data_IF_828788929130
#
_entry.id   IF_828788929130
#
_cell.length_a   1.000
_cell.length_b   1.000
_cell.length_c   1.000
_cell.angle_alpha   90.00
_cell.angle_beta   90.00
_cell.angle_gamma   90.00
#
_symmetry.space_group_name_H-M   'P 1'
#
loop_
_entity.id
_entity.type
_entity.pdbx_description
1 polymer ?
#
# COMPACT_ATOMS: atom_id res chain seq x y z
N UNK A 1 -12.59 64.87 26.26
CA UNK A 1 -12.21 64.23 25.24
C UNK A 1 -11.50 63.15 25.61
N UNK A 2 -10.50 63.65 26.61
CA UNK A 2 -9.14 62.74 27.21
C UNK A 2 -9.41 61.87 27.75
N UNK A 3 -10.85 61.80 28.79
CA UNK A 3 -11.07 60.67 29.46
C UNK A 3 -11.67 59.44 28.85
N UNK A 4 -12.16 59.73 27.33
CA UNK A 4 -12.12 58.30 26.48
C UNK A 4 -11.17 57.44 25.65
N UNK A 5 -9.99 58.46 25.37
CA UNK A 5 -8.91 57.81 24.69
C UNK A 5 -7.88 57.02 26.10
N UNK A 6 -8.16 57.29 27.32
CA UNK A 6 -7.14 56.70 28.33
C UNK A 6 -8.41 55.38 28.49
N UNK A 7 -9.56 55.35 28.34
CA UNK A 7 -9.93 53.61 28.10
C UNK A 7 -9.90 52.93 26.95
N UNK A 8 -9.65 53.68 26.01
CA UNK A 8 -8.99 52.99 24.54
C UNK A 8 -7.99 52.19 24.54
N UNK A 9 -6.97 52.88 25.59
CA UNK A 9 -5.60 52.18 25.35
C UNK A 9 -5.36 51.02 26.60
N UNK A 10 -6.32 51.39 27.70
CA UNK A 10 -6.63 50.31 29.05
C UNK A 10 -7.43 49.19 28.18
N UNK A 11 -7.96 48.86 27.17
CA UNK A 11 -8.87 47.46 26.74
C UNK A 11 -7.80 46.42 25.43
N UNK A 12 -6.60 47.47 25.31
CA UNK A 12 -5.43 46.84 24.15
C UNK A 12 -4.52 45.75 24.48
N UNK A 13 -4.47 45.89 26.34
CA UNK A 13 -3.31 45.08 26.63
C UNK A 13 -3.25 43.48 27.55
N UNK A 14 -4.16 42.76 26.66
CA UNK A 14 -4.14 41.63 27.22
C UNK A 14 -4.36 40.50 26.12
N UNK A 15 -3.61 40.62 25.24
CA UNK A 15 -3.32 39.65 24.14
C UNK A 15 -2.37 38.54 25.58
N UNK A 16 -2.60 37.55 26.02
CA UNK A 16 -2.01 36.30 26.10
C UNK A 16 -0.95 36.36 25.65
N UNK A 17 0.35 35.98 25.96
CA UNK A 17 1.80 35.22 25.14
C UNK A 17 1.13 34.21 24.56
N UNK A 18 0.38 34.16 23.07
CA UNK A 18 1.06 32.52 22.11
C UNK A 18 1.76 32.19 22.31
N UNK A 19 1.55 30.96 22.99
CA UNK A 19 2.85 29.96 23.31
C UNK A 19 3.14 29.60 21.86
N UNK A 20 4.19 30.14 21.66
CA UNK A 20 5.05 29.64 20.72
C UNK A 20 5.55 28.24 20.76
N UNK A 21 4.33 27.30 20.54
CA UNK A 21 4.45 26.12 20.23
C UNK A 21 5.06 25.37 19.23
N UNK A 22 6.82 25.43 19.35
CA UNK A 22 7.51 25.06 18.14
C UNK A 22 6.82 23.57 17.81
N UNK A 23 7.09 23.94 16.27
CA UNK A 23 6.01 23.15 15.19
C UNK A 23 6.80 21.47 15.32
N UNK A 24 6.29 20.78 15.87
CA UNK A 24 6.41 19.51 15.87
C UNK A 24 6.84 19.02 14.25
N UNK A 25 8.09 18.28 14.76
CA UNK A 25 8.32 17.51 13.48
C UNK A 25 7.64 16.52 12.81
N UNK A 26 7.52 16.61 11.58
CA UNK A 26 6.25 15.84 11.04
C UNK A 26 6.80 14.59 10.58
N UNK A 27 6.98 13.03 10.74
CA UNK A 27 7.05 11.99 9.66
C UNK A 27 6.04 11.24 9.38
N UNK A 28 6.15 11.35 7.83
CA UNK A 28 5.36 10.94 7.31
C UNK A 28 5.67 8.88 7.01
N UNK A 29 4.97 8.07 7.24
CA UNK A 29 4.50 6.78 7.36
C UNK A 29 4.37 6.15 5.93
N UNK A 30 5.07 5.36 5.03
CA UNK A 30 4.67 5.00 3.53
C UNK A 30 4.65 3.05 4.12
N UNK A 31 3.30 3.18 4.27
CA UNK A 31 3.36 1.60 4.42
C UNK A 31 2.07 0.99 3.76
N UNK A 32 1.98 -0.48 3.98
CA UNK A 32 0.99 -1.25 3.50
C UNK A 32 -0.56 -0.76 4.14
N UNK A 33 -1.80 -0.52 3.91
CA UNK A 33 -2.55 -0.05 4.30
C UNK A 33 -3.85 -1.34 4.32
N UNK A 34 -4.05 -1.59 3.20
CA UNK A 34 -4.89 -3.21 3.20
C UNK A 34 -4.20 -4.38 3.59
N UNK A 35 -4.86 -5.50 3.69
CA UNK A 35 -4.43 -6.56 4.28
C UNK A 35 -3.46 -7.10 3.27
N UNK A 36 -2.85 -8.34 3.18
CA UNK A 36 -2.37 -9.00 2.53
C UNK A 36 -2.01 -10.24 3.07
N UNK A 37 -1.55 -11.38 1.55
CA UNK A 37 -1.41 -12.83 2.08
C UNK A 37 -0.47 -13.15 2.55
N UNK A 38 -0.19 -13.48 3.27
CA UNK A 38 0.51 -14.36 4.51
C UNK A 38 0.24 -13.21 6.06
N UNK A 39 -0.58 -12.43 6.22
CA UNK A 39 -0.94 -11.59 7.09
C UNK A 39 -1.93 -12.18 8.02
N UNK A 40 -1.67 -11.58 8.81
CA UNK A 40 -3.54 -11.91 9.58
C UNK A 40 -3.91 -10.81 9.13
N UNK A 41 -5.89 -10.53 9.22
CA UNK A 41 -5.71 -9.01 9.43
C UNK A 41 -5.87 -8.27 10.32
N UNK A 42 -5.81 -6.82 9.84
CA UNK A 42 -4.76 -6.13 10.26
C UNK A 42 -3.83 -5.83 10.84
N UNK A 43 -2.82 -6.51 9.79
CA UNK A 43 -1.60 -6.59 11.10
C UNK A 43 -1.28 -5.56 10.67
N UNK A 44 -1.26 -4.54 9.45
CA UNK A 44 -0.19 -3.55 9.08
C UNK A 44 -0.94 -2.10 10.25
N UNK A 45 -2.48 -2.16 10.82
CA UNK A 45 -2.78 -1.14 11.66
C UNK A 45 -1.68 -1.35 12.99
N UNK A 46 -1.62 -2.86 13.37
CA UNK A 46 -1.01 -2.92 14.09
C UNK A 46 0.46 -2.67 14.29
N UNK A 47 1.34 -3.22 13.17
CA UNK A 47 2.26 -2.23 13.12
C UNK A 47 2.38 -1.17 13.21
N UNK A 48 1.79 -0.69 12.71
CA UNK A 48 1.50 1.53 13.03
C UNK A 48 1.21 1.54 14.37
N UNK A 49 0.26 1.20 15.12
CA UNK A 49 -0.19 1.61 16.31
C UNK A 49 0.72 1.18 17.65
N UNK A 50 1.25 -0.07 17.17
CA UNK A 50 2.57 -0.61 18.14
C UNK A 50 3.93 -0.38 17.77
N UNK A 51 4.17 -0.12 16.67
CA UNK A 51 6.13 -0.02 16.68
C UNK A 51 5.90 1.38 16.26
N UNK A 52 5.66 2.00 14.50
CA UNK A 52 5.93 2.59 14.26
C UNK A 52 5.36 3.92 15.10
N UNK A 53 4.01 4.38 15.14
CA UNK A 53 3.62 5.44 15.96
C UNK A 53 4.43 5.64 16.97
N UNK A 54 4.71 4.53 18.26
CA UNK A 54 5.75 4.52 19.62
C UNK A 54 6.89 5.11 19.17
N UNK A 55 7.71 4.68 18.39
CA UNK A 55 8.76 5.60 17.81
C UNK A 55 9.13 6.70 17.39
N UNK A 56 8.34 6.80 16.48
CA UNK A 56 8.05 8.43 16.34
C UNK A 56 8.10 8.94 17.30
N UNK A 57 7.04 8.93 18.25
CA UNK A 57 6.96 10.04 19.25
C UNK A 57 7.97 9.63 20.39
N UNK A 58 8.88 8.79 20.24
CA UNK A 58 9.59 8.55 21.22
C UNK A 58 11.29 9.45 20.92
N UNK A 59 11.00 9.16 18.97
CA UNK A 59 12.38 10.06 18.88
C UNK A 59 11.83 11.65 18.12
N UNK A 60 10.45 12.03 18.78
CA UNK A 60 10.49 13.22 18.74
C UNK A 60 9.90 14.04 17.53
N UNK A 61 8.83 13.09 16.50
CA UNK A 61 8.03 13.16 15.39
C UNK A 61 6.93 12.93 15.82
N UNK A 62 6.05 13.60 14.71
CA UNK A 62 4.23 13.65 14.72
C UNK A 62 4.22 12.77 13.39
N UNK A 63 4.13 11.21 13.71
CA UNK A 63 3.48 10.14 12.70
C UNK A 63 2.43 10.67 11.53
N UNK A 64 2.52 10.84 10.68
CA UNK A 64 1.71 11.03 9.32
C UNK A 64 0.72 9.87 8.96
N UNK A 65 0.02 9.33 8.80
CA UNK A 65 -0.13 8.10 7.88
C UNK A 65 -1.35 8.70 7.00
N UNK A 66 -1.14 8.44 5.75
CA UNK A 66 -1.94 8.05 4.53
C UNK A 66 -3.50 8.12 5.05
N UNK A 67 -3.98 7.33 5.32
CA UNK A 67 -5.45 6.45 5.54
C UNK A 67 -6.13 7.79 6.78
N UNK A 68 -5.53 8.22 7.16
CA UNK A 68 -5.91 9.28 8.69
C UNK A 68 -6.58 10.25 8.42
N UNK A 69 -5.92 10.69 7.13
CA UNK A 69 -6.57 12.61 6.47
C UNK A 69 -7.58 12.21 5.61
N UNK A 70 -8.75 11.92 5.80
CA UNK A 70 -10.05 11.72 5.18
C UNK A 70 -10.68 13.21 4.68
N UNK A 71 -9.82 13.90 4.37
CA UNK A 71 -10.54 15.38 4.40
C UNK A 71 -10.36 15.90 2.93
N UNK A 72 -10.13 15.14 2.18
CA UNK A 72 -9.17 15.86 0.80
C UNK A 72 -9.86 14.84 -0.22
N UNK A 73 -11.00 15.53 -1.57
CA UNK A 73 -11.07 15.22 -2.71
C UNK A 73 -10.10 14.74 -3.86
N UNK A 74 -8.87 15.52 -3.08
CA UNK A 74 -7.48 15.25 -3.83
C UNK A 74 -6.64 14.41 -2.87
N UNK A 75 -6.46 13.62 -2.39
CA UNK A 75 -5.62 12.38 -1.51
C UNK A 75 -4.58 12.11 -2.07
N UNK A 76 -4.45 11.53 -3.74
CA UNK A 76 -2.77 11.78 -4.21
C UNK A 76 -2.33 12.69 -4.05
N UNK A 77 -2.58 14.25 -4.38
CA UNK A 77 -1.42 15.81 -4.08
C UNK A 77 -1.13 15.54 -2.49
N UNK A 78 -2.48 15.40 -1.77
CA UNK A 78 -2.15 15.91 -0.55
C UNK A 78 -0.78 14.09 0.08
N UNK A 79 -1.10 13.13 -0.58
CA UNK A 79 0.35 12.07 -0.16
C UNK A 79 1.74 12.60 -0.33
N UNK A 80 1.43 13.25 -2.30
CA UNK A 80 2.81 13.95 -2.98
C UNK A 80 3.08 15.09 -2.22
N UNK A 81 2.28 15.58 -1.77
CA UNK A 81 2.66 16.94 -0.83
C UNK A 81 3.16 16.31 0.86
N UNK A 82 3.00 15.18 1.15
CA UNK A 82 3.35 14.54 2.77
C UNK A 82 4.92 14.16 1.90
N UNK A 83 4.64 13.08 1.44
CA UNK A 83 6.14 13.03 0.77
C UNK A 83 7.09 13.86 0.46
N UNK A 84 6.82 14.83 0.37
CA UNK A 84 7.60 15.80 -0.24
C UNK A 84 7.99 16.84 1.03
N UNK A 85 6.68 17.00 1.67
CA UNK A 85 7.44 18.33 2.76
C UNK A 85 7.60 17.74 4.07
N UNK A 86 7.20 16.37 4.68
CA UNK A 86 7.57 15.63 6.07
C UNK A 86 9.05 16.16 5.80
N UNK A 87 9.29 16.48 7.42
CA UNK A 87 10.97 16.23 7.77
C UNK A 87 11.21 15.36 7.62
N UNK A 88 10.45 14.24 7.26
CA UNK A 88 11.04 12.56 7.52
C UNK A 88 10.60 11.74 7.31
N UNK A 89 10.93 10.55 7.07
CA UNK A 89 9.52 9.37 6.33
C UNK A 89 10.20 8.11 7.11
N UNK A 90 9.22 7.07 7.36
CA UNK A 90 9.50 5.89 7.34
C UNK A 90 8.48 4.93 6.49
N UNK A 91 9.37 3.99 6.09
CA UNK A 91 8.99 3.21 4.58
C UNK A 91 9.09 1.59 5.15
N UNK A 92 7.82 1.43 5.18
CA UNK A 92 7.59 -0.13 5.51
C UNK A 92 7.27 -1.00 4.36
N UNK A 93 8.71 -1.95 3.99
CA UNK A 93 8.63 -2.88 2.85
C UNK A 93 7.92 -3.78 3.07
N UNK A 94 6.73 -4.29 3.96
CA UNK A 94 6.71 -5.64 3.83
C UNK A 94 5.58 -6.51 2.74
N UNK A 95 5.66 -7.01 2.97
CA UNK A 95 4.54 -7.88 1.93
C UNK A 95 4.70 -7.18 0.30
N UNK A 96 5.77 -6.47 0.27
CA UNK A 96 6.31 -5.69 -1.50
C UNK A 96 5.10 -4.87 -2.27
N UNK A 97 4.17 -4.14 -0.88
CA UNK A 97 3.69 -3.44 -1.88
C UNK A 97 3.86 -2.34 -3.06
N UNK A 98 3.39 -2.55 -4.31
CA UNK A 98 3.67 -2.08 -5.65
C UNK A 98 3.56 0.04 -4.90
N UNK A 99 2.76 -0.27 -4.16
CA UNK A 99 2.11 1.75 -3.79
C UNK A 99 3.39 2.32 -2.92
N UNK A 100 3.74 1.35 -1.66
CA UNK A 100 4.83 1.62 -1.05
C UNK A 100 6.40 1.78 -1.96
N UNK A 101 6.26 1.05 -2.77
CA UNK A 101 7.83 0.92 -3.52
C UNK A 101 7.67 2.19 -4.52
N UNK A 102 6.48 2.78 -5.24
CA UNK A 102 6.65 3.80 -5.73
C UNK A 102 6.54 5.31 -4.90
N UNK A 103 6.03 5.31 -3.72
CA UNK A 103 6.00 6.49 -3.00
C UNK A 103 7.64 6.82 -2.38
N UNK A 104 8.53 5.25 -2.14
CA UNK A 104 10.07 5.45 -1.72
C UNK A 104 10.52 5.76 -3.15
N UNK A 105 9.94 5.47 -4.39
CA UNK A 105 11.23 6.18 -5.36
C UNK A 105 10.97 7.51 -5.36
N UNK A 106 9.47 8.10 -5.04
CA UNK A 106 9.57 9.33 -4.91
C UNK A 106 10.61 10.52 -3.82
N UNK A 107 10.36 9.90 -2.51
CA UNK A 107 11.46 10.35 -1.52
C UNK A 107 12.86 10.06 -1.80
N UNK A 108 13.31 9.01 -2.86
CA UNK A 108 14.93 8.93 -3.90
C UNK A 108 15.09 9.68 -4.25
N UNK A 109 13.74 9.94 -5.44
CA UNK A 109 14.47 10.90 -6.11
C UNK A 109 14.84 12.17 -5.71
N UNK A 110 14.27 12.96 -4.76
CA UNK A 110 14.33 14.39 -3.81
C UNK A 110 15.47 14.16 -2.90
N UNK A 111 16.25 12.73 -2.80
CA UNK A 111 17.20 12.73 -2.09
C UNK A 111 16.56 13.11 -0.28
N UNK A 112 15.24 12.50 -0.02
CA UNK A 112 14.49 12.97 1.34
C UNK A 112 15.19 11.83 2.20
N UNK A 113 15.48 12.29 3.19
CA UNK A 113 15.99 11.53 4.88
C UNK A 113 14.31 10.36 4.65
N UNK A 114 14.58 9.31 4.85
CA UNK A 114 13.82 7.83 4.79
C UNK A 114 14.26 6.78 5.58
N UNK A 115 14.11 6.18 6.78
CA UNK A 115 13.75 5.17 7.29
C UNK A 115 13.24 3.66 6.61
N UNK A 116 13.99 2.94 6.30
CA UNK A 116 13.77 1.80 5.82
C UNK A 116 13.39 0.29 6.93
N UNK A 117 11.89 0.38 7.00
CA UNK A 117 11.95 -0.95 7.34
C UNK A 117 11.28 -2.41 6.71
N UNK A 118 11.14 -3.29 7.12
CA UNK A 118 10.19 -4.53 7.06
C UNK A 118 10.41 -5.37 7.68
N UNK A 119 9.38 -6.58 8.05
CA UNK A 119 9.51 -7.88 8.53
C UNK A 119 10.39 -8.51 7.91
N UNK A 120 10.78 -9.74 9.07
CA UNK A 120 11.68 -10.84 8.37
C UNK A 120 10.77 -11.87 7.29
N UNK A 121 9.70 -12.27 7.41
CA UNK A 121 9.29 -12.86 6.48
C UNK A 121 8.99 -12.65 4.91
N UNK A 122 9.26 -11.22 4.66
CA UNK A 122 9.63 -10.29 3.76
C UNK A 122 10.86 -10.61 3.26
N UNK A 123 11.13 -10.89 1.99
CA UNK A 123 12.64 -11.23 1.63
C UNK A 123 12.41 -9.58 0.43
N UNK A 124 14.21 -9.12 0.66
CA UNK A 124 14.79 -8.33 0.20
C UNK A 124 14.37 -7.72 -0.72
N UNK A 125 14.37 -6.79 -1.15
CA UNK A 125 14.29 -6.21 -2.87
C UNK A 125 15.50 -5.99 -3.50
N UNK A 126 16.26 -6.46 -4.77
CA UNK A 126 17.43 -6.61 -5.03
C UNK A 126 17.58 -4.90 -5.37
N UNK A 127 16.55 -4.12 -6.09
CA UNK A 127 17.05 -2.83 -6.39
C UNK A 127 17.31 -1.95 -5.05
N UNK A 128 17.02 -2.59 -4.07
CA UNK A 128 17.48 -1.80 -2.78
C UNK A 128 18.33 -2.11 -1.29
N UNK A 129 19.02 -2.96 -2.35
CA UNK A 129 19.76 -3.71 -1.66
C UNK A 129 20.56 -3.22 -0.38
N UNK A 130 21.06 -2.08 -1.33
CA UNK A 130 22.25 -1.31 -0.91
C UNK A 130 22.09 -0.49 0.04
N UNK A 131 20.79 -0.25 0.30
CA UNK A 131 20.33 0.63 1.60
C UNK A 131 20.33 0.05 2.72
N UNK A 132 20.30 1.26 3.50
CA UNK A 132 19.95 0.27 5.20
C UNK A 132 18.80 0.13 5.41
N UNK A 133 18.23 -1.07 5.92
CA UNK A 133 16.68 -1.36 6.70
C UNK A 133 16.73 -2.01 7.46
N UNK A 134 16.07 -1.51 8.66
CA UNK A 134 15.93 -2.49 10.02
C UNK A 134 14.62 -3.45 9.17
N UNK A 135 14.93 -4.63 10.56
CA UNK A 135 14.21 -5.66 10.38
C UNK A 135 13.19 -5.57 11.68
N UNK A 136 11.74 -5.89 11.90
CA UNK A 136 10.79 -6.03 12.88
C UNK A 136 10.57 -7.82 12.68
N UNK A 137 10.00 -8.23 13.86
CA UNK A 137 9.35 -9.41 13.82
C UNK A 137 7.56 -9.23 13.79
N UNK A 138 6.91 -9.76 12.42
CA UNK A 138 6.15 -10.20 12.14
C UNK A 138 4.85 -10.54 13.23
N UNK A 139 5.45 -11.13 14.11
CA UNK A 139 4.26 -11.96 15.23
C UNK A 139 4.35 -10.47 16.32
N UNK A 140 5.10 -9.25 16.10
CA UNK A 140 4.97 -8.37 16.89
C UNK A 140 4.31 -8.67 18.22
N UNK A 141 5.24 -9.37 18.48
CA UNK A 141 5.16 -9.85 20.34
C UNK A 141 5.63 -8.66 21.27
N UNK A 142 5.12 -8.49 22.64
CA UNK A 142 5.10 -7.23 23.24
C UNK A 142 6.65 -6.87 23.57
N UNK A 143 7.37 -8.46 23.80
CA UNK A 143 9.21 -8.38 24.17
C UNK A 143 10.00 -7.67 22.94
N UNK A 144 9.64 -7.97 21.92
CA UNK A 144 10.16 -8.11 20.43
C UNK A 144 10.06 -6.90 20.13
N UNK A 145 8.54 -6.10 20.38
CA UNK A 145 8.26 -4.72 20.23
C UNK A 145 8.92 -3.54 20.49
N UNK A 146 9.24 -4.10 22.01
CA UNK A 146 10.03 -2.69 22.57
C UNK A 146 11.16 -2.73 22.38
N UNK A 147 11.68 -3.30 21.97
CA UNK A 147 13.43 -3.80 21.39
C UNK A 147 13.56 -2.82 19.80
N UNK A 148 12.48 -3.26 19.12
CA UNK A 148 12.28 -2.54 18.00
C UNK A 148 11.79 -1.29 17.58
N UNK A 149 10.77 -0.84 19.27
CA UNK A 149 10.97 0.85 18.92
C UNK A 149 11.85 1.37 19.74
N UNK A 150 12.71 0.55 20.55
CA UNK A 150 14.01 1.77 20.54
C UNK A 150 14.71 1.81 19.64
N UNK A 151 15.00 0.52 18.50
CA UNK A 151 16.60 0.79 17.58
C UNK A 151 15.47 1.74 16.49
N UNK A 152 14.20 1.68 16.36
CA UNK A 152 13.61 2.34 15.27
C UNK A 152 13.65 3.94 15.79
N UNK A 153 13.92 4.06 17.13
CA UNK A 153 13.29 5.64 17.30
C UNK A 153 14.67 6.44 17.50
N UNK A 154 16.04 5.36 17.46
CA UNK A 154 17.42 5.66 17.61
C UNK A 154 17.76 5.75 16.41
N UNK A 155 17.62 4.95 14.91
CA UNK A 155 17.12 4.90 13.45
C UNK A 155 16.76 6.28 13.24
N UNK A 156 15.22 6.53 13.21
CA UNK A 156 14.55 7.79 13.20
C UNK A 156 15.81 9.22 13.20
N UNK A 157 16.32 9.31 14.40
CA UNK A 157 16.90 10.25 15.30
C UNK A 157 18.35 10.20 14.45
N UNK A 158 18.95 9.11 14.35
CA UNK A 158 20.14 9.27 13.63
C UNK A 158 20.09 9.65 12.26
N UNK A 159 19.22 9.15 11.83
CA UNK A 159 19.10 9.64 10.07
C UNK A 159 18.43 10.98 9.84
N UNK A 160 17.75 11.49 10.88
CA UNK A 160 17.22 13.10 11.11
C UNK A 160 18.56 13.58 11.24
N UNK A 161 19.42 13.39 11.99
CA UNK A 161 20.40 14.28 12.27
C UNK A 161 21.60 14.19 11.49
N UNK A 162 21.48 12.98 10.53
CA UNK A 162 22.95 12.87 9.24
C UNK A 162 22.80 13.77 8.23
N UNK A 163 24.11 14.45 8.13
CA UNK A 163 24.69 15.91 7.08
C UNK A 163 24.29 14.99 5.96
N UNK A 164 23.75 16.31 4.83
CA UNK A 164 23.89 15.41 3.86
C UNK A 164 24.72 14.44 2.44
N UNK A 165 26.07 14.63 3.35
CA UNK A 165 26.91 13.60 2.79
C UNK A 165 26.96 12.30 3.23
N UNK A 166 26.68 11.82 4.44
CA UNK A 166 26.64 10.70 5.37
C UNK A 166 25.38 9.99 4.61
N UNK A 167 24.19 9.88 3.77
CA UNK A 167 22.94 9.94 4.12
C UNK A 167 22.55 8.17 3.33
N UNK A 168 21.77 7.41 3.45
CA UNK A 168 21.48 6.20 3.24
C UNK A 168 20.44 6.55 2.46
N UNK A 169 21.20 6.94 0.87
CA UNK A 169 20.24 7.30 -0.18
C UNK A 169 20.27 6.74 -1.58
N UNK A 170 19.74 5.91 -2.41
CA UNK A 170 20.10 5.71 -3.81
C UNK A 170 21.25 6.62 -4.77
N UNK A 171 20.61 8.14 -4.39
CA UNK A 171 21.33 9.02 -5.08
C UNK A 171 22.85 9.16 -4.53
N UNK A 172 22.95 9.33 -3.73
CA UNK A 172 24.32 9.34 -2.76
C UNK A 172 25.28 7.46 -3.33
N UNK A 173 24.24 6.48 -3.43
CA UNK A 173 25.05 5.37 -3.98
C UNK A 173 25.45 5.19 -5.68
N UNK A 174 24.89 5.77 -5.85
CA UNK A 174 24.33 5.85 -7.60
C UNK A 174 25.72 7.27 -7.82
N UNK A 175 26.11 7.97 -7.02
CA UNK A 175 27.18 8.85 -7.13
C UNK A 175 26.64 10.01 -8.28
N UNK A 176 25.24 10.37 -8.63
CA UNK A 176 24.39 11.08 -9.70
C UNK A 176 24.40 12.61 -8.72
N UNK A 177 24.88 13.50 -9.86
CA UNK A 177 25.08 14.79 -9.93
C UNK A 177 24.23 15.68 -8.61
N UNK A 178 22.83 15.34 -8.93
CA UNK A 178 22.36 15.92 -7.87
C UNK A 178 20.86 15.16 -7.51
N UNK A 179 19.57 15.45 -6.80
CA UNK A 179 18.28 14.96 -6.51
C UNK A 179 17.80 15.96 -7.52
N UNK A 180 16.69 15.32 -7.56
CA UNK A 180 15.70 16.26 -8.47
C UNK A 180 15.15 17.72 -7.70
N UNK A 181 14.83 18.39 -8.45
CA UNK A 181 14.67 20.01 -7.57
C UNK A 181 12.97 20.19 -8.17
N UNK A 182 12.40 20.79 -6.68
CA UNK A 182 11.10 20.84 -6.62
C UNK A 182 10.89 21.99 -7.32
N UNK A 183 10.33 22.30 -8.36
CA UNK A 183 10.01 23.39 -8.45
C UNK A 183 9.84 25.02 -7.57
N UNK A 184 10.17 26.03 -7.29
CA UNK A 184 9.78 26.81 -6.40
C UNK A 184 8.49 27.64 -6.62
N UNK A 185 8.17 27.60 -7.81
CA UNK A 185 6.62 28.73 -8.04
C UNK A 185 6.15 27.08 -8.85
N UNK A 186 5.64 26.22 -8.84
CA UNK A 186 4.56 25.40 -9.49
C UNK A 186 2.64 26.06 -9.46
N UNK A 187 2.64 27.66 -9.88
CA UNK A 187 1.36 27.35 -10.28
C UNK A 187 0.53 26.63 -11.19
N UNK A 188 -0.13 25.28 -10.56
CA UNK A 188 -0.63 24.37 -11.04
C UNK A 188 -1.40 25.18 -12.71
N UNK A 189 -0.62 25.23 -13.80
CA UNK A 189 -1.05 25.35 -15.27
C UNK A 189 -2.28 24.54 -15.27
N UNK A 190 -3.15 25.04 -16.36
CA UNK A 190 -3.99 23.86 -17.04
C UNK A 190 -3.37 22.11 -17.57
N UNK A 191 -2.16 22.73 -17.79
CA UNK A 191 -1.39 21.63 -18.44
C UNK A 191 -1.18 20.41 -17.00
N UNK A 192 -0.62 20.85 -15.87
CA UNK A 192 -0.43 20.27 -14.52
C UNK A 192 -1.41 19.42 -14.46
N UNK A 193 -2.61 19.89 -14.38
CA UNK A 193 -3.81 19.26 -13.91
C UNK A 193 -4.13 17.83 -15.02
N UNK A 194 -4.03 17.96 -16.28
CA UNK A 194 -4.15 16.74 -17.32
C UNK A 194 -2.80 16.13 -17.06
N UNK A 195 -1.60 16.61 -16.71
CA UNK A 195 -0.73 15.21 -15.76
C UNK A 195 -1.18 14.60 -14.58
N UNK A 196 -1.95 15.37 -13.71
CA UNK A 196 -2.14 15.03 -12.60
C UNK A 196 -3.41 13.99 -12.75
N UNK A 197 -4.68 14.31 -13.44
CA UNK A 197 -5.29 13.50 -14.04
C UNK A 197 -5.58 12.31 -14.66
N UNK A 198 -4.10 12.22 -15.43
CA UNK A 198 -3.89 10.95 -15.98
C UNK A 198 -3.04 10.16 -14.71
N UNK A 199 -2.21 10.29 -14.25
CA UNK A 199 -1.80 10.24 -12.88
C UNK A 199 -2.66 9.49 -12.11
N UNK A 200 -3.92 10.12 -12.02
CA UNK A 200 -4.99 9.78 -11.14
C UNK A 200 -6.16 8.22 -12.07
N UNK A 201 -6.06 8.99 -13.17
CA UNK A 201 -7.13 7.52 -14.32
C UNK A 201 -5.82 6.40 -13.89
N UNK A 202 -4.72 6.37 -14.35
CA UNK A 202 -3.81 5.13 -13.71
C UNK A 202 -3.81 4.58 -12.31
N UNK A 203 -3.47 5.19 -11.52
CA UNK A 203 -4.10 4.74 -10.23
C UNK A 203 -5.50 4.32 -10.15
N UNK A 204 -6.17 4.55 -10.46
CA UNK A 204 -7.83 4.33 -10.41
C UNK A 204 -7.68 2.72 -10.89
N UNK A 205 -6.95 2.86 -12.18
CA UNK A 205 -6.76 1.53 -12.44
C UNK A 205 -6.08 0.27 -12.48
N UNK A 206 -5.05 0.85 -11.85
CA UNK A 206 -4.17 -0.36 -11.18
C UNK A 206 -5.15 -0.64 -9.76
N UNK A 207 -5.43 0.31 -9.32
CA UNK A 207 -6.56 -0.35 -7.83
C UNK A 207 -7.58 -1.28 -8.12
N UNK A 208 -8.34 -0.63 -9.28
CA UNK A 208 -9.00 -1.64 -10.10
C UNK A 208 -8.58 -3.30 -10.37
N UNK A 209 -7.39 -2.99 -11.17
CA UNK A 209 -7.15 -4.32 -11.62
C UNK A 209 -6.92 -5.39 -10.24
N UNK A 210 -6.28 -4.38 -9.29
CA UNK A 210 -6.07 -5.09 -7.74
C UNK A 210 -7.25 -5.49 -7.04
N UNK A 211 -8.38 -4.73 -7.61
CA UNK A 211 -9.66 -5.33 -7.29
C UNK A 211 -9.85 -6.21 -7.73
N UNK A 212 -9.77 -6.38 -9.00
CA UNK A 212 -10.36 -7.76 -9.58
C UNK A 212 -9.46 -8.78 -9.51
N UNK A 213 -7.98 -8.57 -9.48
CA UNK A 213 -7.40 -9.96 -9.07
C UNK A 213 -7.30 -10.34 -7.70
N UNK A 214 -7.91 -9.15 -7.08
CA UNK A 214 -8.19 -9.79 -5.40
C UNK A 214 -9.56 -10.41 -5.64
N UNK A 215 -10.13 -9.91 -6.09
CA UNK A 215 -11.69 -10.88 -6.28
C UNK A 215 -11.79 -12.42 -7.26
N UNK A 216 -10.50 -12.57 -8.30
CA UNK A 216 -10.18 -13.72 -8.85
C UNK A 216 -9.52 -14.63 -7.56
N UNK A 217 -9.04 -13.62 -6.91
CA UNK A 217 -7.96 -15.09 -5.58
C UNK A 217 -8.88 -15.00 -4.24
N UNK A 218 -10.02 -14.05 -3.97
CA UNK A 218 -10.93 -14.30 -2.94
C UNK A 218 -12.47 -14.54 -3.15
N UNK A 219 -12.82 -15.49 -3.82
CA UNK A 219 -14.21 -16.04 -3.75
C UNK A 219 -13.41 -17.19 -2.94
N UNK A 220 -14.54 -17.27 -1.52
CA UNK A 220 -14.49 -18.78 -1.00
C UNK A 220 -15.25 -19.35 -0.95
N UNK A 221 -15.86 -19.62 -2.33
CA UNK A 221 -17.04 -19.84 -2.57
C UNK A 221 -16.21 -21.13 -3.70
N UNK A 222 -15.73 -22.80 -2.77
CA UNK A 222 -15.23 -23.78 -2.92
C UNK A 222 -15.99 -24.01 -4.13
N UNK A 223 -17.82 -23.79 -4.20
CA UNK A 223 -18.32 -24.54 -5.12
C UNK A 223 -18.83 -23.34 -6.53
N UNK A 224 -19.08 -24.06 -7.43
CA UNK A 224 -19.30 -23.35 -8.58
C UNK A 224 -21.10 -24.13 -8.95
N UNK A 225 -21.80 -23.08 -9.03
CA UNK A 225 -23.18 -23.60 -9.92
C UNK A 225 -23.25 -23.65 -10.89
N UNK A 226 -23.20 -24.90 -11.70
CA UNK A 226 -23.38 -25.57 -12.91
C UNK A 226 -24.45 -25.19 -13.93
N UNK A 227 -24.84 -24.75 -15.25
CA UNK A 227 -26.29 -24.38 -15.44
C UNK A 227 -27.19 -25.44 -15.20
N UNK A 228 -26.90 -26.64 -14.97
CA UNK A 228 -27.69 -28.04 -14.89
C UNK A 228 -28.61 -27.39 -12.82
N UNK A 229 -28.02 -26.41 -12.25
CA UNK A 229 -28.53 -26.15 -10.86
C UNK A 229 -27.33 -27.26 -9.85
N UNK A 230 -26.30 -27.80 -10.45
CA UNK A 230 -25.43 -28.08 -9.41
C UNK A 230 -24.58 -27.86 -8.61
N UNK A 231 -24.18 -28.27 -7.51
CA UNK A 231 -23.14 -27.37 -7.04
C UNK A 231 -21.82 -28.19 -6.86
N UNK A 232 -21.01 -27.89 -7.71
CA UNK A 232 -19.51 -28.51 -7.80
C UNK A 232 -18.68 -27.89 -7.23
N UNK A 233 -17.43 -28.78 -6.25
CA UNK A 233 -16.22 -28.04 -5.59
C UNK A 233 -15.10 -27.84 -6.46
N UNK A 234 -14.30 -26.87 -6.24
CA UNK A 234 -12.98 -27.22 -6.99
C UNK A 234 -12.40 -28.48 -7.15
N UNK A 235 -11.65 -28.98 -8.05
CA UNK A 235 -10.94 -30.07 -8.09
C UNK A 235 -11.95 -31.19 -8.58
N UNK A 236 -13.27 -31.00 -9.25
CA UNK A 236 -14.29 -31.65 -9.85
C UNK A 236 -14.10 -31.48 -11.15
N UNK A 237 -14.33 -32.68 -11.59
CA UNK A 237 -13.98 -33.07 -13.20
C UNK A 237 -15.32 -32.58 -14.16
N UNK A 238 -14.80 -32.22 -15.00
CA UNK A 238 -16.16 -31.42 -15.68
C UNK A 238 -16.43 -32.28 -17.14
N UNK A 239 -17.56 -32.97 -17.59
CA UNK A 239 -17.62 -33.02 -18.90
C UNK A 239 -18.58 -32.32 -20.09
N UNK A 240 -18.19 -32.60 -20.91
CA UNK A 240 -19.30 -31.97 -21.96
C UNK A 240 -20.60 -32.98 -22.18
N UNK A 241 -21.31 -32.88 -22.10
CA UNK A 241 -22.78 -32.99 -22.21
C UNK A 241 -23.06 -34.05 -23.70
N UNK A 242 -22.80 -35.39 -24.08
CA UNK A 242 -22.99 -36.11 -25.02
C UNK A 242 -21.67 -36.71 -25.28
N UNK A 243 -20.58 -36.30 -24.61
CA UNK A 243 -18.74 -36.74 -24.85
C UNK A 243 -19.37 -38.40 -23.90
N UNK A 244 -18.09 -39.44 -24.50
CA UNK A 244 -17.74 -40.70 -23.97
C UNK A 244 -16.77 -40.26 -22.68
N UNK A 245 -17.46 -40.81 -21.40
CA UNK A 245 -17.13 -40.85 -20.15
C UNK A 245 -15.85 -41.62 -20.13
N UNK A 246 -15.61 -42.63 -20.73
CA UNK A 246 -14.27 -42.84 -20.83
C UNK A 246 -12.60 -42.40 -21.30
N UNK A 247 -13.61 -41.60 -22.31
CA UNK A 247 -12.13 -41.09 -22.98
C UNK A 247 -12.14 -39.78 -23.31
N UNK A 248 -12.96 -38.73 -23.02
CA UNK A 248 -13.00 -37.44 -23.21
C UNK A 248 -13.26 -36.29 -21.90
N UNK A 249 -12.93 -36.52 -20.62
CA UNK A 249 -13.12 -35.41 -19.39
C UNK A 249 -12.57 -34.00 -20.39
N UNK A 250 -13.27 -33.05 -19.78
CA UNK A 250 -13.25 -32.06 -20.30
C UNK A 250 -12.24 -31.35 -19.43
N UNK A 251 -12.18 -31.31 -18.15
CA UNK A 251 -11.66 -30.71 -17.83
C UNK A 251 -11.67 -30.61 -15.68
N UNK A 252 -10.80 -30.52 -14.91
CA UNK A 252 -10.74 -30.33 -13.51
C UNK A 252 -10.88 -28.70 -13.59
N UNK A 253 -12.04 -28.38 -12.72
CA UNK A 253 -12.60 -27.02 -12.10
C UNK A 253 -11.04 -26.46 -11.27
N UNK A 254 -10.43 -25.37 -11.74
CA UNK A 254 -9.48 -24.89 -11.33
C UNK A 254 -9.96 -23.23 -9.77
N UNK A 255 -11.01 -22.63 -10.85
CA UNK A 255 -11.59 -21.81 -10.25
C UNK A 255 -12.60 -21.00 -10.70
N UNK A 256 -13.35 -20.44 -10.50
CA UNK A 256 -14.66 -19.05 -10.49
C UNK A 256 -14.14 -17.75 -10.58
N UNK A 257 -14.31 -17.37 -12.18
CA UNK A 257 -13.89 -15.68 -12.28
C UNK A 257 -15.32 -15.11 -11.71
N UNK A 258 -16.51 -16.00 -11.46
CA UNK A 258 -17.46 -14.97 -11.68
C UNK A 258 -18.36 -14.83 -12.65
N UNK A 259 -17.58 -14.09 -13.95
CA UNK A 259 -17.33 -14.41 -15.51
C UNK A 259 -17.87 -15.80 -16.28
N UNK A 260 -16.75 -16.45 -15.70
CA UNK A 260 -16.59 -18.12 -15.85
C UNK A 260 -15.69 -18.71 -15.05
N UNK A 261 -15.12 -19.88 -15.14
CA UNK A 261 -14.71 -20.65 -14.79
C UNK A 261 -13.18 -21.37 -15.64
N UNK A 262 -12.30 -21.08 -14.90
CA UNK A 262 -10.77 -21.92 -15.16
C UNK A 262 -10.75 -23.74 -15.00
N UNK A 263 -10.42 -24.03 -15.91
CA UNK A 263 -10.40 -25.31 -16.07
C UNK A 263 -9.29 -25.90 -16.72
N UNK A 264 -9.03 -26.69 -16.17
CA UNK A 264 -7.62 -27.63 -16.39
C UNK A 264 -7.42 -28.84 -17.14
N UNK A 265 -7.21 -28.43 -18.45
CA UNK A 265 -7.48 -30.02 -18.77
C UNK A 265 -6.52 -30.85 -19.19
N UNK A 266 -6.52 -32.46 -19.27
CA UNK A 266 -5.34 -33.85 -19.03
C UNK A 266 -4.06 -33.43 -19.28
N UNK A 267 -3.81 -32.29 -20.56
CA UNK A 267 -2.27 -31.82 -20.63
C UNK A 267 -2.03 -30.88 -19.69
N UNK A 268 -2.78 -30.34 -18.73
CA UNK A 268 -1.99 -29.89 -17.74
C UNK A 268 -2.27 -28.07 -18.38
N UNK A 269 -2.99 -27.94 -19.31
CA UNK A 269 -3.31 -26.38 -20.00
C UNK A 269 -4.91 -25.95 -19.37
N UNK A 270 -4.77 -24.41 -18.58
CA UNK A 270 -5.72 -23.74 -18.35
C UNK A 270 -6.16 -23.03 -19.88
N UNK A 271 -7.31 -22.98 -19.31
CA UNK A 271 -8.54 -22.63 -20.45
C UNK A 271 -9.44 -21.89 -19.54
N UNK A 272 -10.03 -20.35 -19.59
CA UNK A 272 -11.35 -19.95 -19.22
C UNK A 272 -12.59 -20.30 -20.40
N UNK A 273 -13.33 -20.67 -19.20
CA UNK A 273 -15.27 -20.82 -20.38
C UNK A 273 -15.92 -19.88 -19.26
N UNK A 274 -16.15 -18.70 -20.16
CA UNK A 274 -17.48 -17.94 -20.12
C UNK A 274 -18.77 -18.70 -19.95
N UNK A 275 -19.56 -18.13 -18.25
CA UNK A 275 -20.33 -18.73 -18.40
C UNK A 275 -21.80 -18.05 -19.19
N UNK A 276 -21.43 -17.39 -20.16
CA UNK A 276 -22.88 -16.83 -21.19
C UNK A 276 -22.14 -18.00 -22.42
N UNK A 277 -20.97 -18.25 -22.72
CA UNK A 277 -20.41 -19.44 -24.02
C UNK A 277 -21.46 -20.81 -24.27
N UNK A 278 -22.53 -20.80 -25.30
CA UNK A 278 -23.07 -22.24 -25.63
C UNK A 278 -21.99 -23.61 -24.56
N UNK A 279 -20.61 -23.49 -24.46
CA UNK A 279 -19.44 -24.61 -23.82
C UNK A 279 -20.25 -24.45 -22.34
N UNK A 280 -20.36 -23.64 -21.24
CA UNK A 280 -21.05 -23.43 -20.11
C UNK A 280 -21.90 -24.64 -20.06
N UNK A 281 -22.80 -24.26 -20.93
CA UNK A 281 -24.31 -24.66 -21.04
C UNK A 281 -24.30 -25.81 -21.33
N UNK A 282 -23.12 -26.92 -21.89
CA UNK A 282 -23.20 -28.05 -21.97
C UNK A 282 -22.22 -28.81 -21.41
N UNK A 283 -21.71 -28.15 -20.14
CA UNK A 283 -21.00 -28.52 -18.50
C UNK A 283 -21.92 -29.71 -17.93
N UNK A 284 -21.07 -30.94 -17.42
CA UNK A 284 -22.06 -31.76 -16.44
C UNK A 284 -20.74 -32.38 -15.72
N UNK A 285 -21.27 -32.41 -14.63
CA UNK A 285 -20.60 -33.57 -14.06
C UNK A 285 -20.57 -35.28 -14.38
N UNK A 286 -21.60 -35.24 -14.43
CA UNK A 286 -22.21 -36.85 -14.85
C UNK A 286 -21.73 -37.29 -16.26
N UNK A 287 -20.98 -38.58 -15.76
CA UNK A 287 -20.93 -39.47 -16.84
C UNK A 287 -21.52 -39.93 -17.46
N UNK A 288 -22.31 -40.10 -18.40
CA UNK A 288 -23.60 -40.72 -18.94
C UNK A 288 -23.63 -42.39 -18.42
N UNK A 289 -24.28 -42.56 -17.78
CA UNK A 289 -24.82 -43.84 -17.45
C UNK A 289 -25.05 -44.81 -18.52
N UNK A 290 -24.39 -44.95 -19.44
CA UNK A 290 -25.59 -45.72 -20.17
C UNK A 290 -25.68 -47.37 -19.83
#
# INVERSE_FOLDING_TARGET
MDKIIDEIKATQSQEAPQENKAKKKRCFVIMPISDADNYSPGHFGRVYDHLIKPACEQAGFEPIRADKNTKSDFIVIDIINQIVNCDMAICDLSSRNPNVFYELGLRQAFDLKTVLIKDEITARAFDISGIRTMEYKSTLRVDEVKSSIEELSKTITSTYNQKEKDGNSLIQLLAVTGPAKIPENIKLGADTNVILNELRSLRSDMIGIQEQTRNIIINPRNVVLLPNGERVKRGTTLYKKGDDPFNDSFGEIVSDTGLGIIVRDTKGHLSEIPKDSDLWQNLTTEALNL
#
